data_IF_422138368255
#
_entry.id   IF_422138368255
#
_cell.length_a   1.000
_cell.length_b   1.000
_cell.length_c   1.000
_cell.angle_alpha   90.00
_cell.angle_beta   90.00
_cell.angle_gamma   90.00
#
_symmetry.space_group_name_H-M   'P 1'
#
loop_
_entity.id
_entity.type
_entity.pdbx_description
1 polymer ?
#
# COMPACT_ATOMS: atom_id res chain seq x y z
N UNK A 1 26.54 4.60 21.68
CA UNK A 1 25.09 4.51 21.03
C UNK A 1 24.63 3.39 20.42
N UNK A 2 23.69 3.28 21.27
CA UNK A 2 22.55 1.91 21.13
C UNK A 2 22.90 1.24 19.93
N UNK A 3 23.16 -0.12 19.60
CA UNK A 3 23.21 -0.53 18.15
C UNK A 3 21.88 -1.00 17.73
N UNK A 4 21.38 -0.10 16.57
CA UNK A 4 19.87 -0.78 16.36
C UNK A 4 19.83 -0.45 14.81
N UNK A 5 19.10 -2.23 14.09
CA UNK A 5 19.47 -2.56 12.82
C UNK A 5 17.93 -2.53 12.37
N UNK A 6 17.49 -2.67 11.11
CA UNK A 6 16.45 -3.07 10.71
C UNK A 6 16.48 -4.19 9.50
N UNK A 7 15.22 -4.80 9.59
CA UNK A 7 14.72 -5.97 8.81
C UNK A 7 13.38 -5.93 8.02
N UNK A 8 13.63 -5.81 6.82
CA UNK A 8 12.08 -5.93 6.10
C UNK A 8 11.99 -7.31 5.53
N UNK A 9 10.99 -7.55 5.89
CA UNK A 9 10.67 -8.97 5.54
C UNK A 9 9.34 -8.95 4.46
N UNK A 10 9.91 -9.42 2.99
CA UNK A 10 9.31 -9.25 2.13
C UNK A 10 8.73 -10.16 1.27
N UNK A 11 7.40 -11.24 2.16
CA UNK A 11 7.31 -12.24 1.43
C UNK A 11 6.83 -12.18 0.13
N UNK A 12 6.47 -13.59 -0.52
CA UNK A 12 6.71 -14.13 -2.02
C UNK A 12 5.30 -13.46 -2.46
N UNK A 13 5.23 -12.85 -3.59
CA UNK A 13 4.11 -12.63 -4.24
C UNK A 13 2.84 -13.90 -4.84
N UNK A 14 3.58 -14.88 -4.54
CA UNK A 14 2.93 -16.25 -5.17
C UNK A 14 1.42 -16.51 -4.68
N UNK A 15 1.52 -16.07 -3.54
CA UNK A 15 -0.29 -15.70 -2.88
C UNK A 15 -0.85 -15.38 -3.44
N UNK A 16 -0.77 -14.60 -4.24
CA UNK A 16 -1.22 -13.37 -5.13
C UNK A 16 -1.89 -12.94 -6.33
N UNK A 17 -1.96 -14.27 -6.94
CA UNK A 17 -2.39 -14.16 -8.32
C UNK A 17 -3.41 -13.08 -8.97
N UNK A 18 -4.45 -13.10 -7.92
CA UNK A 18 -5.35 -12.00 -8.43
C UNK A 18 -5.33 -10.40 -8.34
N UNK A 19 -3.95 -10.30 -6.95
CA UNK A 19 -3.15 -9.15 -7.27
C UNK A 19 -2.61 -8.74 -8.26
N UNK A 20 -1.55 -9.36 -8.64
CA UNK A 20 -0.62 -9.78 -10.22
C UNK A 20 -1.71 -9.59 -11.19
N UNK A 21 -2.81 -10.27 -11.47
CA UNK A 21 -3.54 -10.55 -12.25
C UNK A 21 -4.06 -8.58 -12.77
N UNK A 22 -4.85 -8.34 -11.58
CA UNK A 22 -5.36 -6.90 -11.82
C UNK A 22 -4.72 -5.59 -12.28
N UNK A 23 -3.40 -5.85 -11.47
CA UNK A 23 -1.69 -4.96 -12.02
C UNK A 23 -1.33 -4.90 -13.28
N UNK A 24 -1.77 -6.15 -13.83
CA UNK A 24 -1.31 -6.60 -15.61
C UNK A 24 0.00 -6.31 -15.41
N UNK A 25 0.95 -6.50 -14.07
CA UNK A 25 2.23 -6.83 -14.30
C UNK A 25 2.25 -8.58 -14.12
N UNK A 26 3.15 -8.81 -15.36
CA UNK A 26 3.14 -10.43 -15.81
C UNK A 26 4.47 -11.21 -15.04
N UNK A 27 4.22 -11.20 -13.90
CA UNK A 27 4.80 -11.83 -12.87
C UNK A 27 4.69 -11.17 -11.20
N UNK A 28 5.01 -12.69 -10.62
CA UNK A 28 4.58 -12.92 -9.21
C UNK A 28 5.70 -11.81 -8.29
N UNK A 29 4.79 -10.35 -8.42
CA UNK A 29 5.67 -9.33 -7.20
C UNK A 29 5.50 -9.33 -6.22
N UNK A 30 6.36 -9.23 -5.16
CA UNK A 30 6.20 -8.94 -3.41
C UNK A 30 5.56 -7.52 -3.64
N UNK A 31 4.68 -8.11 -1.94
CA UNK A 31 3.37 -6.96 -1.29
C UNK A 31 4.54 -5.58 -1.77
N UNK A 32 5.94 -5.65 -0.91
CA UNK A 32 6.86 -4.44 -1.20
C UNK A 32 7.04 -4.05 -2.11
N UNK A 33 6.96 -4.79 -3.13
CA UNK A 33 7.02 -3.79 -4.54
C UNK A 33 5.89 -3.26 -5.30
N UNK A 34 4.70 -3.45 -4.88
CA UNK A 34 3.08 -2.56 -5.26
C UNK A 34 3.76 -1.53 -5.28
N UNK A 35 2.57 -0.41 -6.21
CA UNK A 35 2.47 0.79 -6.14
C UNK A 35 1.38 1.02 -4.96
N UNK A 36 1.47 1.86 -3.77
CA UNK A 36 0.19 2.57 -2.85
C UNK A 36 0.13 3.97 -3.03
N UNK A 37 -0.98 4.38 -3.74
CA UNK A 37 -0.86 5.61 -3.71
C UNK A 37 -0.06 5.81 -4.94
N UNK A 38 0.75 6.89 -4.54
CA UNK A 38 1.86 7.30 -5.51
C UNK A 38 3.01 6.69 -5.80
N UNK A 39 3.68 5.57 -4.72
CA UNK A 39 4.69 5.51 -4.34
C UNK A 39 4.97 3.98 -4.61
N UNK A 40 6.07 3.15 -4.32
CA UNK A 40 5.81 1.93 -3.99
C UNK A 40 6.16 1.58 -2.67
N UNK A 41 5.84 0.38 -2.32
CA UNK A 41 5.38 0.13 -0.64
C UNK A 41 6.85 0.50 0.21
N UNK A 42 7.88 -0.16 -0.85
CA UNK A 42 9.04 0.04 -0.04
C UNK A 42 10.13 1.45 0.28
N UNK A 43 9.25 2.53 -0.59
CA UNK A 43 10.10 3.83 -1.05
C UNK A 43 9.52 4.34 0.30
N UNK A 44 8.23 3.68 0.76
CA UNK A 44 7.39 4.69 1.94
C UNK A 44 8.23 3.66 3.15
N UNK A 45 8.37 2.76 3.41
CA UNK A 45 9.24 2.56 4.12
C UNK A 45 10.72 2.95 3.94
N UNK A 46 11.41 2.77 2.92
CA UNK A 46 12.72 3.71 3.08
C UNK A 46 12.74 5.05 3.46
N UNK A 47 11.79 5.61 3.31
CA UNK A 47 11.63 7.57 3.19
C UNK A 47 11.57 7.17 5.34
N UNK A 48 10.70 6.24 5.72
CA UNK A 48 10.24 6.86 6.99
C UNK A 48 11.79 6.15 7.90
N UNK A 49 12.72 5.50 7.33
CA UNK A 49 13.69 4.20 8.01
C UNK A 49 14.61 5.87 7.49
N UNK A 50 14.36 6.57 6.69
CA UNK A 50 16.04 8.16 6.82
C UNK A 50 15.02 9.02 7.76
N UNK A 51 13.88 9.09 8.29
CA UNK A 51 13.60 10.02 9.24
C UNK A 51 13.72 9.79 10.73
N UNK A 52 14.29 8.36 10.56
CA UNK A 52 15.02 7.99 11.81
C UNK A 52 16.32 7.70 12.19
N UNK A 53 16.60 9.32 12.98
CA UNK A 53 18.17 9.29 13.40
C UNK A 53 19.12 7.66 13.91
N UNK A 54 18.09 7.03 14.65
CA UNK A 54 18.33 5.49 15.22
C UNK A 54 19.52 4.60 14.07
N UNK A 55 18.62 4.76 12.83
CA UNK A 55 19.08 3.78 11.66
C UNK A 55 20.11 4.40 10.52
N UNK A 56 20.70 5.75 10.96
CA UNK A 56 21.43 6.33 10.18
C UNK A 56 22.68 5.44 10.24
N UNK A 57 23.35 5.60 9.43
CA UNK A 57 23.28 5.84 8.02
C UNK A 57 22.57 4.47 7.64
N UNK A 58 21.35 4.53 6.71
CA UNK A 58 20.23 3.49 6.54
C UNK A 58 21.41 2.40 5.72
N UNK A 59 21.99 2.27 4.92
CA UNK A 59 22.60 1.91 4.09
C UNK A 59 23.17 0.28 5.06
N UNK A 60 23.63 0.82 6.20
CA UNK A 60 24.97 0.25 7.08
C UNK A 60 24.16 -0.87 7.37
N UNK A 61 22.93 -0.38 8.16
CA UNK A 61 21.83 -1.09 9.19
C UNK A 61 20.25 -1.59 8.50
N UNK A 62 19.93 -1.46 7.14
CA UNK A 62 18.82 -1.90 6.76
C UNK A 62 18.98 -3.21 6.04
N UNK A 63 18.23 -4.13 6.17
CA UNK A 63 18.29 -5.41 5.24
C UNK A 63 17.13 -5.79 5.04
N UNK A 64 16.92 -6.17 3.30
CA UNK A 64 15.59 -7.08 2.86
C UNK A 64 15.89 -8.30 2.77
N UNK A 65 15.16 -8.91 3.62
CA UNK A 65 14.76 -10.71 3.40
C UNK A 65 13.70 -10.95 2.56
N UNK A 66 14.23 -11.57 1.22
CA UNK A 66 13.15 -12.02 0.91
C UNK A 66 13.63 -13.51 0.09
N UNK A 67 12.28 -13.86 -0.41
CA UNK A 67 12.96 -15.29 -1.19
C UNK A 67 13.91 -15.25 -2.32
N UNK A 68 14.42 -16.64 -2.70
CA UNK A 68 16.50 -16.66 -3.37
C UNK A 68 14.97 -16.54 -4.88
N UNK A 69 14.04 -16.50 -5.11
CA UNK A 69 13.32 -16.04 -6.53
C UNK A 69 13.10 -14.73 -6.58
N UNK A 70 13.19 -14.08 -5.95
CA UNK A 70 12.44 -12.72 -5.75
C UNK A 70 13.98 -11.77 -5.46
N UNK A 71 15.14 -12.47 -5.44
CA UNK A 71 16.25 -11.35 -4.69
C UNK A 71 16.68 -10.36 -6.14
N UNK A 72 16.32 -10.83 -8.01
CA UNK A 72 16.53 -10.28 -8.61
C UNK A 72 15.26 -8.69 -8.66
N UNK A 73 14.30 -8.72 -8.71
CA UNK A 73 13.23 -7.82 -8.19
C UNK A 73 13.67 -6.99 -7.60
N UNK A 74 14.27 -6.87 -6.21
CA UNK A 74 14.82 -6.21 -5.14
C UNK A 74 15.54 -5.33 -5.59
N UNK A 75 16.69 -6.20 -6.11
CA UNK A 75 17.83 -5.47 -7.08
C UNK A 75 17.63 -4.87 -7.56
N UNK A 76 16.46 -4.91 -8.72
CA UNK A 76 15.95 -3.96 -9.65
C UNK A 76 15.64 -2.54 -9.13
N UNK A 77 14.64 -3.43 -8.15
CA UNK A 77 13.99 -1.71 -7.65
C UNK A 77 14.99 -1.00 -6.92
N UNK A 78 16.36 -1.68 -6.59
CA UNK A 78 17.29 -0.61 -5.52
C UNK A 78 17.79 -0.23 -6.94
N UNK A 79 18.04 -0.41 -7.86
CA UNK A 79 19.11 0.07 -8.61
C UNK A 79 18.52 1.27 -9.64
N UNK A 80 16.86 1.31 -9.70
CA UNK A 80 16.52 1.87 -10.39
C UNK A 80 15.18 3.12 -9.52
N UNK A 81 15.41 2.46 -8.05
CA UNK A 81 14.52 3.81 -6.96
C UNK A 81 15.40 4.78 -7.03
N UNK A 82 14.90 5.92 -6.72
CA UNK A 82 15.59 6.92 -6.68
C UNK A 82 15.59 7.58 -4.88
N UNK A 83 14.61 6.87 -4.34
CA UNK A 83 14.77 6.75 -2.73
C UNK A 83 15.62 5.73 -2.16
N UNK A 84 15.81 4.89 -2.92
CA UNK A 84 16.62 3.62 -2.89
C UNK A 84 18.76 4.50 -2.80
N UNK A 85 18.76 5.13 -3.77
CA UNK A 85 20.22 6.00 -4.16
C UNK A 85 19.80 7.57 -3.35
N UNK A 86 18.93 7.26 -3.00
CA UNK A 86 19.14 8.58 -1.91
C UNK A 86 19.71 8.48 -0.22
N UNK A 87 18.91 6.94 -0.45
CA UNK A 87 19.19 6.66 1.28
C UNK A 87 20.66 5.80 0.95
N UNK A 88 21.31 5.82 0.30
CA UNK A 88 22.61 4.93 -0.28
C UNK A 88 22.31 3.37 -0.35
N UNK A 89 21.30 2.83 -0.34
CA UNK A 89 20.60 1.55 -0.87
C UNK A 89 20.93 0.86 -2.05
N UNK A 90 21.46 0.32 -2.04
CA UNK A 90 22.34 -0.40 -3.73
C UNK A 90 21.99 -1.68 -3.91
N UNK A 91 21.37 -2.45 -3.04
CA UNK A 91 20.91 -3.97 -3.16
C UNK A 91 22.13 -4.61 -2.85
N UNK A 92 23.60 -4.22 -2.51
CA UNK A 92 24.01 -5.40 -2.45
C UNK A 92 23.88 -6.58 -1.64
N UNK A 93 24.64 -6.57 -0.42
CA UNK A 93 24.87 -7.34 0.51
C UNK A 93 24.20 -7.21 1.83
N UNK A 94 22.73 -6.39 1.40
CA UNK A 94 21.67 -5.89 2.40
C UNK A 94 20.75 -6.63 1.82
N UNK A 95 20.23 -7.26 0.90
CA UNK A 95 19.55 -7.95 0.53
C UNK A 95 19.72 -9.33 0.72
N UNK A 96 19.07 -10.39 1.68
CA UNK A 96 19.12 -11.36 2.32
C UNK A 96 18.40 -12.20 1.22
N UNK A 97 18.81 -13.97 0.83
CA UNK A 97 17.91 -14.59 0.78
C UNK A 97 17.50 -15.53 2.13
N UNK A 98 16.30 -15.52 2.27
CA UNK A 98 15.43 -16.75 2.94
C UNK A 98 14.68 -17.67 2.64
N UNK A 99 14.15 -19.17 2.98
CA UNK A 99 12.70 -19.91 2.55
C UNK A 99 11.60 -19.31 3.75
N UNK A 100 10.78 -18.19 2.80
CA UNK A 100 10.01 -17.40 3.71
C UNK A 100 8.85 -18.31 3.23
N UNK A 101 8.65 -19.40 2.27
CA UNK A 101 7.46 -19.97 1.54
C UNK A 101 6.69 -19.11 1.23
N UNK A 102 5.79 -19.82 0.37
CA UNK A 102 4.57 -19.77 -0.67
C UNK A 102 3.32 -19.93 0.39
N UNK A 103 3.67 -19.72 1.42
CA UNK A 103 2.23 -19.80 2.36
C UNK A 103 1.66 -18.45 2.57
N UNK A 104 0.19 -18.27 3.34
CA UNK A 104 -0.99 -17.20 3.70
C UNK A 104 0.49 -16.71 4.68
N UNK A 105 1.15 -17.68 5.82
CA UNK A 105 1.52 -17.15 6.56
C UNK A 105 3.20 -17.06 6.23
N UNK A 106 3.86 -16.30 6.13
CA UNK A 106 5.27 -15.99 5.93
C UNK A 106 6.40 -16.51 6.83
N UNK A 107 7.23 -17.66 6.48
CA UNK A 107 8.03 -18.04 7.76
C UNK A 107 8.94 -16.77 8.02
N UNK A 108 8.44 -15.54 8.33
CA UNK A 108 8.96 -14.50 9.12
C UNK A 108 10.41 -14.82 10.12
N UNK A 109 10.54 -16.13 11.17
CA UNK A 109 11.35 -16.28 11.77
C UNK A 109 12.49 -17.08 11.08
N UNK A 110 12.26 -17.44 9.60
CA UNK A 110 13.27 -17.84 8.88
C UNK A 110 14.43 -16.72 8.28
N UNK A 111 13.21 -15.47 8.61
CA UNK A 111 14.27 -14.55 8.22
C UNK A 111 14.88 -13.70 9.37
N UNK A 112 14.64 -13.92 10.76
CA UNK A 112 15.29 -13.54 11.40
C UNK A 112 16.61 -14.63 11.96
N UNK A 113 16.33 -15.65 11.70
CA UNK A 113 17.52 -16.66 11.77
C UNK A 113 18.56 -16.54 10.51
N UNK A 114 18.12 -16.07 9.03
CA UNK A 114 18.85 -15.37 8.18
C UNK A 114 19.63 -14.22 8.37
N UNK A 115 19.32 -13.40 9.55
CA UNK A 115 19.63 -12.12 9.84
C UNK A 115 20.20 -12.32 11.23
N UNK A 116 20.55 -13.70 11.88
CA UNK A 116 21.18 -13.83 13.03
C UNK A 116 22.23 -14.06 12.47
N UNK A 117 22.13 -15.42 11.42
CA UNK A 117 23.74 -15.73 10.64
C UNK A 117 24.56 -14.65 10.36
N UNK A 118 24.65 -13.33 10.45
CA UNK A 118 25.04 -12.31 9.68
C UNK A 118 26.34 -11.99 10.98
N UNK A 119 26.30 -12.27 12.02
CA UNK A 119 26.83 -11.88 13.00
C UNK A 119 26.47 -11.57 14.35
N UNK A 120 27.16 -10.67 15.37
CA UNK A 120 26.30 -10.62 16.50
C UNK A 120 25.35 -9.52 16.90
N UNK A 121 23.93 -9.96 17.72
CA UNK A 121 23.06 -9.56 16.95
C UNK A 121 22.93 -7.68 17.63
N UNK A 122 22.03 -6.90 16.72
CA UNK A 122 22.14 -5.73 17.34
C UNK A 122 21.80 -5.94 19.06
N UNK A 123 21.35 -4.69 19.54
CA UNK A 123 21.28 -4.26 20.78
C UNK A 123 19.40 -4.24 20.57
N UNK A 124 18.88 -3.53 19.47
CA UNK A 124 17.84 -3.54 19.29
C UNK A 124 18.07 -3.96 17.52
N UNK A 125 16.81 -5.18 17.07
CA UNK A 125 16.69 -5.18 16.15
C UNK A 125 14.96 -5.11 16.02
N UNK A 126 14.64 -4.27 14.67
CA UNK A 126 13.24 -3.61 14.14
C UNK A 126 12.87 -4.05 13.08
N UNK A 127 12.14 -5.23 13.22
CA UNK A 127 11.57 -5.92 11.86
C UNK A 127 10.03 -5.40 11.64
N UNK A 128 10.12 -4.85 10.38
CA UNK A 128 9.25 -4.30 9.60
C UNK A 128 8.76 -5.45 8.61
N UNK A 129 7.26 -5.98 8.36
CA UNK A 129 6.16 -6.89 7.38
C UNK A 129 6.08 -5.97 6.39
N UNK A 130 6.76 -6.15 5.36
CA UNK A 130 6.98 -5.81 3.98
C UNK A 130 5.29 -6.17 3.42
N UNK A 131 4.65 -6.83 3.63
CA UNK A 131 3.53 -6.93 2.96
C UNK A 131 2.74 -5.95 3.91
N UNK A 132 2.82 -4.89 4.76
CA UNK A 132 1.98 -4.10 5.50
C UNK A 132 2.50 -2.71 5.72
N UNK A 133 1.66 -1.66 5.61
CA UNK A 133 1.78 -0.51 5.72
C UNK A 133 1.46 -0.09 6.65
N UNK A 134 1.93 0.98 7.55
CA UNK A 134 1.03 2.04 9.20
C UNK A 134 0.26 3.04 7.89
N UNK A 135 -0.17 4.13 8.90
CA UNK A 135 -0.52 5.46 8.43
C UNK A 135 0.63 6.30 7.73
N UNK A 136 0.09 6.73 7.25
CA UNK A 136 0.56 8.05 6.10
C UNK A 136 1.50 8.91 7.59
N UNK A 137 2.38 9.47 7.43
CA UNK A 137 3.41 10.07 8.89
C UNK A 137 3.38 8.86 9.94
N UNK A 138 3.61 8.12 9.83
CA UNK A 138 3.77 6.74 11.28
C UNK A 138 5.48 7.09 11.19
N UNK A 139 5.46 7.92 12.77
CA UNK A 139 7.01 8.06 13.18
C UNK A 139 7.87 6.85 13.65
N UNK A 140 8.29 6.25 13.06
CA UNK A 140 9.15 5.06 13.09
C UNK A 140 10.46 5.33 14.17
N UNK A 141 10.91 6.59 14.39
CA UNK A 141 11.81 7.49 14.82
C UNK A 141 11.16 6.74 16.37
N UNK A 142 9.63 7.39 16.45
CA UNK A 142 9.20 7.73 18.06
C UNK A 142 8.60 6.32 18.39
N UNK A 143 8.43 4.99 18.01
CA UNK A 143 8.49 4.03 17.75
C UNK A 143 9.33 3.13 18.51
N UNK A 144 10.94 3.74 17.63
CA UNK A 144 12.29 2.94 18.55
C UNK A 144 12.55 4.13 19.91
N UNK A 145 11.94 5.03 19.77
CA UNK A 145 12.75 5.66 20.69
C UNK A 145 11.82 5.37 22.49
N UNK A 146 11.03 4.38 21.97
CA UNK A 146 9.89 3.83 23.01
C UNK A 146 10.43 2.77 23.35
N UNK A 147 11.01 1.77 22.59
CA UNK A 147 12.13 0.61 22.61
C UNK A 147 12.82 0.63 23.51
N UNK A 148 13.89 1.46 23.35
CA UNK A 148 15.05 2.05 24.11
C UNK A 148 15.23 2.28 25.27
N UNK A 149 14.11 3.74 25.20
CA UNK A 149 13.66 4.18 26.86
C UNK A 149 13.35 2.85 27.94
N UNK A 150 12.20 2.11 27.41
CA UNK A 150 11.81 1.27 27.75
C UNK A 150 13.16 0.23 28.49
N UNK A 151 14.24 -0.61 27.12
CA UNK A 151 14.65 -1.29 27.80
C UNK A 151 14.16 -2.99 27.34
N UNK A 152 12.79 -2.77 26.92
CA UNK A 152 12.08 -3.89 26.35
C UNK A 152 11.39 -4.27 25.32
N UNK A 153 11.24 -4.93 24.71
CA UNK A 153 10.16 -5.86 23.49
C UNK A 153 9.33 -4.81 23.62
N UNK A 154 8.82 -4.62 21.92
CA UNK A 154 7.95 -3.37 21.72
C UNK A 154 7.31 -4.06 20.84
N UNK A 155 6.29 -4.09 20.03
CA UNK A 155 5.50 -4.03 18.91
C UNK A 155 4.56 -2.82 19.17
N UNK A 156 3.89 -2.53 17.51
CA UNK A 156 3.20 -1.54 17.04
C UNK A 156 1.51 -2.18 16.96
N UNK A 157 0.62 -1.43 17.25
CA UNK A 157 -0.79 -1.97 17.33
C UNK A 157 -1.91 -0.86 16.85
N UNK A 158 -2.53 -1.33 16.05
CA UNK A 158 -3.61 -0.63 16.01
C UNK A 158 -4.86 -0.54 16.67
N UNK A 159 -5.64 0.17 17.26
CA UNK A 159 -7.51 -0.22 17.59
C UNK A 159 -8.39 0.14 16.20
N UNK A 160 -9.27 -0.64 15.87
CA UNK A 160 -10.36 -0.28 15.17
C UNK A 160 -11.08 -1.53 14.90
N UNK A 161 -12.54 -1.27 14.36
CA UNK A 161 -12.92 -2.33 13.40
C UNK A 161 -12.21 -3.64 13.02
N UNK A 162 -12.60 -4.88 13.58
CA UNK A 162 -11.54 -5.86 13.28
C UNK A 162 -11.63 -6.59 11.46
N UNK A 163 -13.00 -6.44 11.45
CA UNK A 163 -13.20 -6.59 9.47
C UNK A 163 -12.43 -5.39 8.48
N UNK A 164 -12.04 -4.27 9.06
CA UNK A 164 -11.33 -3.15 8.07
C UNK A 164 -9.89 -3.65 8.19
N UNK A 165 -9.13 -4.28 9.42
CA UNK A 165 -7.81 -4.04 9.37
C UNK A 165 -6.84 -4.96 8.23
N UNK A 166 -7.76 -5.65 8.05
CA UNK A 166 -7.41 -7.60 7.56
C UNK A 166 -6.03 -8.53 8.22
N UNK A 167 -6.35 -8.11 9.18
CA UNK A 167 -4.79 -8.41 10.30
C UNK A 167 -5.78 -9.58 10.70
N UNK A 168 -4.63 -10.79 10.66
CA UNK A 168 -4.84 -12.20 11.19
C UNK A 168 -4.99 -12.27 13.19
N UNK A 169 -4.34 -11.50 13.69
CA UNK A 169 -4.26 -10.88 14.93
C UNK A 169 -4.52 -10.05 15.89
N UNK A 170 -5.47 -10.32 16.27
CA UNK A 170 -6.32 -9.77 17.88
C UNK A 170 -4.92 -9.45 19.07
N UNK A 171 -4.97 -8.25 19.46
CA UNK A 171 -3.88 -8.09 20.94
C UNK A 171 -4.63 -8.11 21.87
N UNK A 172 -4.29 -8.65 23.01
CA UNK A 172 -4.75 -8.46 24.48
C UNK A 172 -4.12 -7.81 25.39
N UNK A 173 -4.14 -6.57 25.66
CA UNK A 173 -4.17 -5.56 26.03
C UNK A 173 -4.23 -5.27 27.92
N UNK A 174 -2.91 -4.83 28.53
CA UNK A 174 -3.13 -4.82 30.13
C UNK A 174 -3.51 -3.41 30.66
N UNK A 175 -4.37 -2.79 30.82
CA UNK A 175 -5.04 -1.64 31.02
C UNK A 175 -5.12 -0.41 29.69
N UNK A 176 -5.22 0.71 30.14
CA UNK A 176 -5.73 1.60 29.26
C UNK A 176 -4.41 2.97 29.32
N UNK A 177 -3.33 2.57 29.47
CA UNK A 177 -1.93 2.71 29.76
C UNK A 177 -1.71 3.79 28.11
N UNK A 178 -0.80 4.75 27.54
CA UNK A 178 -0.62 4.62 26.37
C UNK A 178 0.18 3.94 25.39
N UNK A 179 1.13 2.84 26.53
CA UNK A 179 2.15 1.92 26.28
C UNK A 179 1.59 0.63 27.26
N UNK A 180 0.46 0.09 26.71
CA UNK A 180 0.11 -0.97 27.68
C UNK A 180 1.05 -2.21 27.79
N UNK A 181 0.87 -3.07 28.70
CA UNK A 181 1.55 -4.35 28.55
C UNK A 181 0.69 -5.40 27.83
N UNK A 182 1.43 -6.49 26.24
CA UNK A 182 0.80 -7.25 26.40
C UNK A 182 0.94 -8.44 27.20
N UNK A 183 -0.39 -9.05 26.91
CA UNK A 183 -0.69 -10.62 28.16
C UNK A 183 -1.68 -11.24 26.65
N UNK A 184 -1.83 -11.09 25.78
CA UNK A 184 -2.10 -12.34 24.49
C UNK A 184 -2.21 -11.88 23.38
N UNK A 185 -1.84 -12.89 23.07
CA UNK A 185 -2.44 -12.93 20.95
C UNK A 185 -3.23 -14.02 21.17
N UNK A 186 -3.87 -13.28 20.19
CA UNK A 186 -5.43 -14.10 19.51
C UNK A 186 -5.58 -14.25 17.98
N UNK A 187 -5.65 -15.50 17.25
CA UNK A 187 -5.96 -15.57 15.78
C UNK A 187 -7.64 -15.32 16.12
N UNK A 188 -7.61 -14.25 14.85
CA UNK A 188 -8.90 -13.66 14.70
C UNK A 188 -9.81 -14.46 13.79
N UNK A 189 -11.27 -14.65 14.77
CA UNK A 189 -11.90 -15.90 14.24
C UNK A 189 -12.94 -14.68 12.94
N UNK A 190 -13.09 -15.45 12.18
CA UNK A 190 -13.65 -14.76 11.11
C UNK A 190 -15.12 -14.16 11.11
N UNK A 191 -15.61 -14.81 12.32
CA UNK A 191 -17.45 -14.12 12.35
C UNK A 191 -17.52 -12.84 13.48
N UNK A 192 -16.82 -12.77 13.87
CA UNK A 192 -16.77 -11.93 15.06
C UNK A 192 -16.70 -10.06 14.94
N UNK A 193 -17.19 -9.23 14.68
CA UNK A 193 -17.42 -8.15 14.55
C UNK A 193 -17.22 -7.39 16.07
N UNK A 194 -15.87 -7.72 16.29
CA UNK A 194 -15.47 -6.99 17.79
C UNK A 194 -14.41 -5.95 17.58
N UNK A 195 -14.55 -4.86 18.10
CA UNK A 195 -13.76 -4.21 18.52
C UNK A 195 -12.62 -4.49 19.01
N UNK A 196 -11.29 -4.28 18.69
CA UNK A 196 -10.32 -4.98 19.16
C UNK A 196 -9.03 -4.24 18.67
N UNK A 197 -7.52 -4.41 19.53
CA UNK A 197 -6.36 -4.07 18.99
C UNK A 197 -5.90 -5.06 18.02
N UNK A 198 -5.25 -4.69 17.03
CA UNK A 198 -4.57 -5.65 16.20
C UNK A 198 -3.46 -5.38 15.76
N UNK A 199 -2.35 -6.20 15.77
CA UNK A 199 -0.57 -6.10 15.25
C UNK A 199 -0.65 -5.72 14.31
N UNK A 200 -0.06 -4.89 13.94
CA UNK A 200 0.95 -3.66 13.63
C UNK A 200 2.08 -4.34 12.33
N UNK A 201 2.73 -3.61 11.96
CA UNK A 201 3.72 -4.58 10.69
C UNK A 201 4.85 -4.03 11.59
N UNK A 202 4.86 -3.78 12.24
CA UNK A 202 6.54 -2.92 13.24
C UNK A 202 7.03 -3.54 14.47
N UNK A 203 8.09 -4.33 14.50
CA UNK A 203 7.93 -5.12 15.78
C UNK A 203 10.12 -4.29 16.16
N UNK A 204 9.81 -4.17 17.17
CA UNK A 204 11.12 -3.99 18.30
C UNK A 204 11.82 -4.66 18.99
N UNK A 205 12.84 -5.78 18.45
CA UNK A 205 13.20 -7.26 19.75
C UNK A 205 14.65 -6.60 20.10
N UNK A 206 14.61 -6.91 21.25
CA UNK A 206 16.16 -6.31 22.34
C UNK A 206 16.92 -8.27 21.35
N UNK A 207 18.19 -7.70 21.29
CA UNK A 207 19.41 -8.92 21.02
C UNK A 207 19.50 -9.55 21.77
N UNK A 208 19.21 -9.93 22.92
CA UNK A 208 18.44 -10.97 23.99
C UNK A 208 17.09 -11.91 23.89
N UNK A 209 16.16 -11.33 23.17
CA UNK A 209 15.17 -11.81 22.45
C UNK A 209 15.48 -12.81 20.77
N UNK A 210 16.45 -12.50 20.75
CA UNK A 210 16.37 -13.22 19.37
C UNK A 210 16.41 -14.50 19.26
N UNK A 211 17.42 -15.40 20.29
CA UNK A 211 17.64 -16.46 20.37
C UNK A 211 16.52 -17.13 20.70
N UNK A 212 15.65 -16.39 21.51
CA UNK A 212 14.45 -17.33 21.96
C UNK A 212 13.24 -17.45 20.73
N UNK A 213 13.24 -16.49 20.23
CA UNK A 213 12.49 -15.87 18.70
C UNK A 213 12.67 -17.55 17.91
N UNK A 214 14.23 -17.08 18.05
CA UNK A 214 14.56 -18.30 16.76
C UNK A 214 14.22 -19.98 17.10
N UNK A 215 14.40 -20.03 18.23
CA UNK A 215 14.36 -21.37 19.38
C UNK A 215 12.87 -21.48 19.43
N UNK A 216 12.09 -20.74 19.17
CA UNK A 216 10.88 -20.82 19.55
C UNK A 216 9.39 -22.19 18.52
N UNK A 217 10.61 -22.30 17.38
CA UNK A 217 9.89 -23.02 16.37
C UNK A 217 8.78 -22.28 15.67
N UNK A 218 8.08 -21.26 15.94
CA UNK A 218 7.33 -20.28 15.25
C UNK A 218 7.46 -19.94 13.35
N UNK A 219 6.58 -20.17 12.76
CA UNK A 219 6.80 -19.80 11.40
C UNK A 219 6.39 -18.21 11.46
N UNK A 220 5.21 -17.46 12.07
CA UNK A 220 5.24 -16.23 12.21
C UNK A 220 5.72 -15.52 12.91
N UNK A 221 6.09 -14.44 12.85
CA UNK A 221 6.87 -13.12 13.81
C UNK A 221 5.25 -13.19 14.91
N UNK A 222 3.87 -12.91 15.07
CA UNK A 222 2.79 -13.23 15.62
C UNK A 222 2.73 -14.36 16.55
N UNK A 223 3.37 -15.23 16.21
CA UNK A 223 4.28 -16.55 16.85
C UNK A 223 4.67 -16.28 17.96
N UNK A 224 5.73 -16.07 17.34
CA UNK A 224 7.23 -16.14 18.29
C UNK A 224 6.97 -15.05 19.36
N UNK A 225 6.03 -14.02 18.82
CA UNK A 225 5.83 -12.71 20.16
C UNK A 225 4.82 -13.32 20.91
N UNK A 226 4.45 -14.77 20.85
CA UNK A 226 3.58 -14.89 21.88
C UNK A 226 4.44 -15.77 23.21
N UNK A 227 5.01 -16.34 22.69
CA UNK A 227 6.40 -16.77 23.77
C UNK A 227 7.15 -15.45 24.30
N UNK A 228 7.41 -14.58 23.93
CA UNK A 228 7.54 -13.01 24.74
C UNK A 228 6.62 -12.55 25.57
N UNK A 229 5.51 -13.13 24.99
CA UNK A 229 4.46 -12.07 26.16
C UNK A 229 4.37 -12.97 27.51
N UNK A 230 4.70 -14.56 27.42
CA UNK A 230 4.28 -15.27 28.35
C UNK A 230 5.39 -14.61 29.56
N UNK A 231 6.83 -14.30 28.95
CA UNK A 231 7.83 -13.92 29.48
C UNK A 231 7.24 -11.83 30.56
N UNK A 232 6.83 -11.53 29.94
CA UNK A 232 5.54 -10.11 30.67
C UNK A 232 6.79 -9.32 30.07
N UNK A 233 7.37 -9.42 29.32
CA UNK A 233 8.81 -7.97 28.77
C UNK A 233 8.12 -6.96 27.34
N UNK A 234 7.01 -6.89 26.98
CA UNK A 234 6.74 -6.93 25.57
C UNK A 234 5.41 -6.01 26.00
N UNK A 235 5.67 -4.60 25.48
CA UNK A 235 4.80 -3.59 25.23
C UNK A 235 4.08 -3.44 23.60
N UNK A 236 2.91 -2.78 24.04
CA UNK A 236 2.65 -1.94 22.88
C UNK A 236 2.72 -0.42 22.34
N UNK A 237 2.80 -0.14 21.07
CA UNK A 237 2.90 0.89 21.03
C UNK A 237 1.94 1.14 19.76
N UNK A 238 1.00 2.20 20.31
CA UNK A 238 -0.43 2.47 19.13
C UNK A 238 0.34 3.46 18.32
N UNK A 239 -0.34 2.68 16.92
CA UNK A 239 -0.42 3.22 15.70
C UNK A 239 -2.26 3.76 15.17
N UNK A 240 -2.04 4.85 14.36
CA UNK A 240 -3.53 5.12 14.20
C UNK A 240 -3.86 4.35 12.53
N UNK A 241 -3.53 3.30 12.05
CA UNK A 241 -4.08 2.42 11.31
C UNK A 241 -2.48 1.72 10.51
N UNK A 242 -2.87 0.48 9.80
CA UNK A 242 -2.32 -0.14 9.44
C UNK A 242 -3.11 -1.09 8.38
N UNK A 243 -2.64 -1.43 7.17
CA UNK A 243 -3.14 -1.81 6.24
C UNK A 243 -2.32 -3.22 6.16
N UNK A 244 -3.16 -4.40 5.31
CA UNK A 244 -2.37 -5.45 5.09
C UNK A 244 -2.62 -5.74 3.57
N UNK A 245 -1.67 -5.81 3.15
CA UNK A 245 -1.61 -5.95 1.54
C UNK A 245 -1.75 -7.23 0.97
N UNK A 246 -1.49 -8.13 1.88
CA UNK A 246 -1.46 -9.96 1.65
C UNK A 246 -2.51 -9.97 0.91
N UNK A 247 -3.57 -9.16 0.85
CA UNK A 247 -5.05 -9.38 0.15
C UNK A 247 -5.19 -8.35 -0.59
N UNK A 248 -6.19 -9.16 -2.11
CA UNK A 248 -6.69 -7.91 -2.57
C UNK A 248 -7.26 -6.49 -1.78
N UNK A 249 -8.25 -7.10 -1.39
CA UNK A 249 -9.30 -6.05 -0.65
C UNK A 249 -8.66 -5.28 0.30
N UNK A 250 -7.33 -5.72 0.99
CA UNK A 250 -6.50 -5.03 1.82
C UNK A 250 -5.89 -4.29 1.00
N UNK A 251 -5.18 -4.51 -0.02
CA UNK A 251 -4.26 -3.96 -1.21
C UNK A 251 -4.84 -2.90 -1.96
N UNK A 252 -6.24 -2.94 -1.94
CA UNK A 252 -6.99 -1.79 -2.76
C UNK A 252 -7.30 -0.73 -1.81
N UNK A 253 -7.74 -1.36 -0.70
CA UNK A 253 -8.48 -0.21 0.21
C UNK A 253 -7.11 0.67 0.62
N UNK A 254 -6.01 0.13 1.32
CA UNK A 254 -5.01 0.68 1.42
C UNK A 254 -4.42 1.94 0.16
N UNK A 255 -4.82 1.32 -0.93
CA UNK A 255 -4.61 1.92 -2.12
C UNK A 255 -5.54 3.31 -2.30
N UNK A 256 -6.36 3.17 -2.06
CA UNK A 256 -7.46 4.19 -1.98
C UNK A 256 -7.36 5.05 -1.07
N UNK A 257 -7.21 4.61 0.25
CA UNK A 257 -6.89 5.36 1.02
C UNK A 257 -5.73 6.33 0.93
N UNK A 258 -4.40 5.73 0.45
CA UNK A 258 -3.49 6.75 0.17
C UNK A 258 -3.69 7.55 -0.99
N UNK A 259 -4.38 7.30 -1.63
CA UNK A 259 -4.67 8.43 -3.02
C UNK A 259 -5.39 9.60 -2.17
N UNK A 260 -6.60 9.53 -1.30
CA UNK A 260 -7.46 10.02 -0.88
C UNK A 260 -6.92 11.10 0.50
N UNK A 261 -5.62 10.21 0.66
CA UNK A 261 -4.93 10.69 1.81
C UNK A 261 -3.93 12.21 1.01
N UNK A 262 -3.65 11.98 0.05
CA UNK A 262 -2.50 12.84 -1.05
C UNK A 262 -3.63 13.64 -1.37
N UNK A 263 -4.65 13.43 -1.97
CA UNK A 263 -5.52 14.39 -2.31
C UNK A 263 -5.94 15.83 -1.34
N UNK A 264 -6.34 15.19 -0.01
CA UNK A 264 -6.63 15.82 0.90
C UNK A 264 -5.16 16.43 1.80
N UNK A 265 -4.35 15.90 1.27
CA UNK A 265 -3.26 16.77 1.89
C UNK A 265 -3.03 18.07 0.74
N UNK A 266 -3.09 17.95 -0.37
CA UNK A 266 -2.91 19.08 -1.20
C UNK A 266 -4.11 19.96 -1.11
N UNK A 267 -5.29 19.70 -1.14
CA UNK A 267 -5.96 20.50 -0.65
C UNK A 267 -6.28 21.58 0.79
N UNK A 268 -5.68 20.72 1.73
CA UNK A 268 -5.32 21.32 3.12
C UNK A 268 -4.15 22.17 2.72
N UNK A 269 -3.10 22.38 2.12
CA UNK A 269 -1.97 22.59 1.95
C UNK A 269 -1.97 23.74 0.90
N UNK A 270 -3.16 23.67 0.01
CA UNK A 270 -3.01 24.63 -1.41
C UNK A 270 -1.88 24.79 -2.33
N UNK A 271 -0.95 23.46 -2.19
CA UNK A 271 -0.05 23.10 -3.02
C UNK A 271 -0.36 22.19 -3.91
N UNK A 272 -0.16 22.36 -5.25
CA UNK A 272 -0.29 22.01 -6.99
C UNK A 272 0.94 20.80 -6.98
N UNK A 273 1.48 20.94 -6.43
CA UNK A 273 3.05 19.56 -6.69
C UNK A 273 3.86 19.09 -6.17
N UNK A 274 3.26 18.88 -4.75
CA UNK A 274 4.28 18.09 -4.16
C UNK A 274 4.27 16.99 -4.55
N UNK A 275 5.24 16.26 -4.38
CA UNK A 275 5.95 14.31 -4.53
C UNK A 275 5.44 13.97 -3.27
N UNK A 276 5.04 12.40 -3.76
CA UNK A 276 4.71 12.25 -2.26
C UNK A 276 5.43 11.79 -1.20
N UNK A 277 6.59 11.90 -1.37
CA UNK A 277 7.25 11.54 -0.52
C UNK A 277 7.89 13.02 0.47
N UNK A 278 7.51 14.18 -0.04
CA UNK A 278 7.49 15.82 0.62
C UNK A 278 6.64 15.18 1.57
N UNK A 279 5.11 14.48 1.43
CA UNK A 279 4.37 14.77 2.71
C UNK A 279 4.28 13.52 3.56
N UNK A 280 5.05 12.15 3.53
CA UNK A 280 5.59 11.75 4.37
C UNK A 280 6.36 12.35 4.97
N UNK A 281 7.65 13.32 4.33
CA UNK A 281 8.99 13.64 5.34
C UNK A 281 7.82 14.52 6.56
N UNK A 282 7.25 15.71 6.42
CA UNK A 282 6.67 16.77 7.03
C UNK A 282 6.07 16.17 8.33
N UNK A 283 5.48 15.18 8.77
CA UNK A 283 5.31 14.63 9.64
C UNK A 283 5.86 14.18 10.72
N UNK A 284 7.31 14.22 10.23
CA UNK A 284 8.30 13.55 10.86
C UNK A 284 9.16 14.52 12.25
N UNK A 285 8.73 16.17 11.52
CA UNK A 285 9.48 16.82 12.59
C UNK A 285 9.41 16.62 13.79
N UNK A 286 10.36 16.67 14.93
CA UNK A 286 9.56 16.96 16.07
C UNK A 286 8.92 18.63 16.16
N UNK A 287 7.69 18.12 17.47
CA UNK A 287 7.08 19.43 17.44
C UNK A 287 7.59 20.43 18.12
N UNK A 288 8.62 21.20 17.35
CA UNK A 288 9.30 22.08 17.82
C UNK A 288 8.23 23.34 16.90
N UNK A 289 7.38 23.83 18.31
CA UNK A 289 6.70 25.08 17.83
C UNK A 289 5.77 25.79 16.53
N UNK A 290 6.04 25.07 15.19
CA UNK A 290 4.83 25.75 14.57
C UNK A 290 4.01 24.77 13.91
N UNK A 291 2.88 24.95 14.97
CA UNK A 291 1.54 24.29 15.04
C UNK A 291 1.19 24.25 13.43
N UNK A 292 1.36 23.68 12.56
CA UNK A 292 0.70 22.99 11.72
C UNK A 292 0.02 21.97 12.04
N UNK A 293 -1.30 22.76 12.75
CA UNK A 293 -2.58 21.24 12.22
C UNK A 293 -2.66 20.55 11.52
N UNK A 294 -1.94 19.45 11.64
CA UNK A 294 -2.60 17.92 10.64
C UNK A 294 -3.75 17.60 11.37
N UNK A 295 -4.72 17.83 10.23
CA UNK A 295 -6.00 17.51 10.62
C UNK A 295 -6.24 15.88 11.47
N UNK A 296 -5.99 15.41 12.52
CA UNK A 296 -5.97 14.42 13.08
C UNK A 296 -6.22 12.94 11.98
N UNK A 297 -5.34 12.43 12.16
CA UNK A 297 -5.58 10.75 11.41
C UNK A 297 -6.82 9.97 11.47
N UNK A 298 -7.00 10.15 12.77
CA UNK A 298 -8.72 9.79 12.89
C UNK A 298 -9.70 10.41 12.21
N UNK A 299 -9.74 11.83 12.14
CA UNK A 299 -10.88 12.10 11.10
C UNK A 299 -10.98 11.96 10.07
N UNK A 300 -9.54 12.07 9.24
CA UNK A 300 -8.88 11.98 7.44
C UNK A 300 -9.51 9.96 7.34
N UNK A 301 -9.54 9.23 8.27
CA UNK A 301 -10.10 7.85 8.52
C UNK A 301 -11.44 8.26 8.43
N UNK A 302 -11.74 8.42 9.23
CA UNK A 302 -13.38 8.66 8.83
C UNK A 302 -14.22 9.08 7.68
N UNK A 303 -13.22 10.69 7.44
CA UNK A 303 -13.72 10.81 6.63
C UNK A 303 -13.75 9.76 4.95
N UNK A 304 -12.75 9.15 4.96
CA UNK A 304 -12.45 7.83 4.15
C UNK A 304 -13.62 6.68 4.08
N UNK A 305 -13.55 6.80 5.80
CA UNK A 305 -14.40 5.24 5.60
C UNK A 305 -15.99 5.82 5.56
N UNK A 306 -16.42 6.88 5.56
CA UNK A 306 -17.51 7.55 5.18
C UNK A 306 -17.85 7.40 3.74
N UNK A 307 -16.82 8.22 2.96
CA UNK A 307 -16.88 8.20 1.31
C UNK A 307 -16.42 7.33 0.82
N UNK A 308 -15.87 6.09 1.36
CA UNK A 308 -15.52 5.07 0.84
C UNK A 308 -16.61 3.73 1.89
N UNK A 309 -17.30 3.54 2.07
CA UNK A 309 -17.82 2.61 2.59
C UNK A 309 -19.90 3.42 1.34
N UNK A 310 -19.42 4.81 1.01
CA UNK A 310 -20.60 5.13 0.04
C UNK A 310 -20.41 4.72 -1.31
N UNK A 311 -19.29 4.55 -1.60
CA UNK A 311 -18.71 4.26 -2.82
C UNK A 311 -18.49 2.80 -3.10
N UNK A 312 -18.29 1.93 -2.17
CA UNK A 312 -17.90 0.47 -2.12
C UNK A 312 -19.42 -0.56 -3.29
N UNK A 313 -20.13 0.09 -3.86
CA UNK A 313 -20.55 -0.49 -5.23
C UNK A 313 -19.48 -0.97 -6.01
N UNK A 314 -19.60 -2.41 -6.67
CA UNK A 314 -18.69 -2.88 -7.00
C UNK A 314 -18.58 -1.80 -8.60
N UNK A 315 -19.39 -1.22 -9.33
CA UNK A 315 -19.47 -0.47 -9.94
C UNK A 315 -18.25 0.40 -9.66
N UNK A 316 -18.42 1.29 -8.88
CA UNK A 316 -17.83 2.63 -8.42
C UNK A 316 -16.21 2.21 -8.42
N UNK A 317 -16.58 0.86 -7.83
CA UNK A 317 -14.92 0.17 -7.37
C UNK A 317 -14.09 -0.01 -9.23
N UNK A 318 -15.15 -0.48 -9.89
CA UNK A 318 -14.78 -1.11 -11.46
C UNK A 318 -14.46 0.19 -11.94
N UNK A 319 -14.99 1.04 -11.76
CA UNK A 319 -14.68 2.50 -12.52
C UNK A 319 -12.96 3.23 -11.62
N UNK A 320 -13.36 3.21 -10.35
CA UNK A 320 -11.76 3.23 -10.12
C UNK A 320 -10.93 2.88 -10.87
N UNK A 321 -10.77 1.61 -10.55
CA UNK A 321 -9.27 1.15 -11.33
C UNK A 321 -9.66 1.36 -12.39
N UNK A 322 -10.64 1.28 -13.45
CA UNK A 322 -10.46 1.67 -15.16
C UNK A 322 -9.79 3.04 -15.14
N UNK A 323 -10.12 3.97 -14.25
CA UNK A 323 -9.60 5.45 -13.92
C UNK A 323 -8.17 5.99 -13.63
N UNK A 324 -7.23 4.45 -12.81
CA UNK A 324 -6.04 4.63 -12.03
C UNK A 324 -4.96 3.96 -13.11
N UNK A 325 -5.43 3.00 -13.83
CA UNK A 325 -4.51 2.21 -14.70
C UNK A 325 -5.04 3.55 -16.02
N UNK A 326 -3.64 4.32 -16.57
CA UNK A 326 -3.24 4.70 -17.40
C UNK A 326 -2.59 3.79 -18.72
N UNK A 327 -2.49 2.26 -18.20
CA UNK A 327 -2.44 1.20 -19.10
C UNK A 327 -3.92 0.47 -19.49
N UNK A 328 -4.67 0.76 -18.46
CA UNK A 328 -5.98 -0.32 -18.54
C UNK A 328 -7.01 0.45 -19.09
N UNK A 329 -7.13 1.40 -19.20
CA UNK A 329 -8.09 2.37 -19.39
C UNK A 329 -7.13 2.88 -21.60
N UNK A 330 -6.10 2.56 -21.86
CA UNK A 330 -5.45 2.13 -22.87
C UNK A 330 -6.09 0.70 -23.64
N UNK A 331 -6.68 1.32 -24.61
CA UNK A 331 -7.20 -0.20 -25.51
C UNK A 331 -5.82 -1.10 -25.74
N UNK A 332 -6.18 -2.76 -25.80
CA UNK A 332 -5.22 -3.63 -25.47
C UNK A 332 -4.36 -3.23 -27.05
N UNK A 333 -4.91 -3.01 -27.90
CA UNK A 333 -4.01 -3.02 -29.30
C UNK A 333 -3.03 -1.72 -28.83
N UNK A 334 -3.55 -0.57 -28.02
CA UNK A 334 -2.22 0.16 -27.64
C UNK A 334 -1.27 0.11 -26.84
N UNK A 335 -1.65 -1.37 -25.94
CA UNK A 335 -0.60 -1.46 -24.98
C UNK A 335 0.59 -2.32 -25.63
N UNK A 336 0.13 -2.84 -26.97
CA UNK A 336 1.35 -3.86 -27.46
C UNK A 336 1.28 -3.50 -28.77
N UNK A 337 1.99 -3.24 -29.81
CA UNK A 337 2.49 -3.25 -31.07
C UNK A 337 2.27 -4.37 -31.69
N UNK A 338 2.52 -5.48 -31.53
CA UNK A 338 2.60 -6.96 -31.80
C UNK A 338 1.49 -7.41 -32.48
N UNK A 339 0.15 -6.73 -31.00
CA UNK A 339 -0.90 -7.01 -31.71
C UNK A 339 -1.84 -6.26 -33.10
N UNK A 340 -1.03 -5.82 -33.75
CA UNK A 340 -1.58 -5.12 -34.62
C UNK A 340 -1.19 -6.20 -35.68
N UNK A 341 -1.75 -6.79 -36.40
CA UNK A 341 -1.90 -7.68 -38.00
C UNK A 341 -1.93 -6.99 -38.74
N UNK A 342 -0.55 -6.66 -39.10
CA UNK A 342 -0.03 -5.66 -40.46
C UNK A 342 0.68 -6.62 -40.98
N UNK A 343 -0.37 -6.48 -42.55
CA UNK A 343 0.15 -7.02 -44.01
C UNK A 343 0.22 -6.09 -44.92
N UNK A 344 1.83 -5.88 -45.12
CA UNK A 344 2.01 -5.28 -46.27
C UNK A 344 1.82 -5.64 -47.64
N UNK A 345 1.09 -4.98 -48.58
CA UNK A 345 1.19 -5.02 -49.83
C UNK A 345 2.22 -5.27 -50.69
N UNK A 346 2.78 -6.94 -51.10
CA UNK A 346 3.90 -7.26 -52.03
C UNK A 346 3.83 -6.52 -53.27
N UNK A 347 5.15 -5.71 -53.74
CA UNK A 347 4.60 -5.09 -54.97
C UNK A 347 6.06 -5.34 -56.15
N UNK A 348 6.36 -5.93 -56.75
CA UNK A 348 7.60 -6.00 -57.52
C UNK A 348 8.02 -4.53 -57.38
N UNK A 349 9.55 -4.94 -57.36
CA UNK A 349 10.88 -3.46 -56.65
C UNK A 349 11.04 -2.67 -58.02
N UNK A 350 10.46 -3.15 -59.33
CA UNK A 350 10.80 -2.14 -60.70
C UNK A 350 9.27 -1.67 -60.62
N UNK A 351 7.91 -1.94 -60.17
CA UNK A 351 6.60 -1.30 -60.06
C UNK A 351 6.10 -0.46 -58.89
N UNK A 352 7.31 0.10 -58.24
CA UNK A 352 6.95 0.72 -56.99
C UNK A 352 6.00 2.12 -56.95
N UNK A 353 4.82 2.17 -56.38
CA UNK A 353 3.99 3.50 -56.76
C UNK A 353 4.45 4.30 -55.50
N UNK A 354 4.48 5.73 -55.36
CA UNK A 354 4.54 6.15 -54.11
C UNK A 354 3.74 6.03 -53.80
N UNK A 355 2.32 6.24 -53.79
CA UNK A 355 1.36 5.42 -52.82
C UNK A 355 1.37 3.86 -52.49
N UNK A 356 2.32 2.96 -53.01
CA UNK A 356 2.89 2.39 -52.09
C UNK A 356 3.55 2.36 -50.66
N UNK A 357 4.10 3.58 -50.46
CA UNK A 357 4.89 3.79 -49.30
C UNK A 357 3.78 4.28 -47.91
N UNK A 358 2.40 4.35 -48.16
CA UNK A 358 1.43 4.90 -47.38
C UNK A 358 1.14 2.72 -46.88
N UNK A 359 1.63 3.07 -45.32
CA UNK A 359 1.35 1.63 -44.71
C UNK A 359 2.33 0.51 -44.78
N UNK A 360 3.71 1.19 -45.54
CA UNK A 360 4.65 0.10 -45.72
C UNK A 360 5.52 -0.27 -44.76
N UNK A 361 5.13 1.07 -43.18
CA UNK A 361 5.92 0.15 -42.00
C UNK A 361 5.08 0.03 -41.27
N UNK A 362 5.54 -1.35 -40.58
CA UNK A 362 4.57 -1.95 -39.37
C UNK A 362 4.64 -0.67 -38.29
N UNK A 363 3.63 -1.12 -37.40
CA UNK A 363 3.52 -0.10 -35.93
C UNK A 363 4.49 -0.47 -34.64
N UNK A 364 5.18 0.51 -34.31
CA UNK A 364 6.12 0.15 -33.37
C UNK A 364 5.82 0.69 -32.56
N UNK A 365 5.92 0.08 -31.51
CA UNK A 365 5.71 0.69 -30.21
C UNK A 365 6.08 1.96 -29.42
N UNK A 366 7.37 2.61 -29.43
CA UNK A 366 7.35 3.87 -30.25
C UNK A 366 6.39 5.12 -30.92
N UNK A 367 5.90 4.24 -31.71
CA UNK A 367 4.71 5.26 -32.46
C UNK A 367 3.11 5.04 -31.51
N UNK A 368 3.20 4.17 -30.41
CA UNK A 368 1.47 4.16 -30.47
C UNK A 368 1.47 5.49 -28.99
N UNK A 369 0.14 6.11 -29.18
CA UNK A 369 0.27 6.94 -28.25
C UNK A 369 0.69 6.53 -26.58
N UNK A 370 1.15 7.45 -25.66
CA UNK A 370 1.30 7.47 -24.16
C UNK A 370 -0.08 7.19 -23.36
N UNK A 371 -1.27 7.92 -23.99
CA UNK A 371 -2.21 7.79 -23.25
C UNK A 371 -3.37 8.13 -24.97
N UNK A 372 -4.69 7.06 -24.02
CA UNK A 372 -6.02 7.20 -24.84
C UNK A 372 -7.54 7.63 -24.34
N UNK A 373 -7.43 9.09 -25.04
CA UNK A 373 -8.94 9.16 -24.76
C UNK A 373 -10.07 9.36 -25.38
N UNK A 374 -10.56 7.69 -25.35
CA UNK A 374 -11.84 7.49 -26.56
C UNK A 374 -12.53 7.71 -26.03
N UNK A 375 -13.47 8.51 -26.84
CA UNK A 375 -14.93 8.91 -26.45
C UNK A 375 -16.19 7.56 -26.64
N UNK A 376 -16.42 7.17 -25.34
CA UNK A 376 -17.47 6.09 -25.75
C UNK A 376 -18.86 6.43 -26.06
N UNK A 377 -19.20 6.32 -27.40
CA UNK A 377 -20.51 6.44 -27.20
C UNK A 377 -21.93 6.00 -27.11
N UNK A 378 -21.46 4.91 -26.22
CA UNK A 378 -22.74 4.37 -25.59
C UNK A 378 -23.47 4.91 -25.64
N UNK A 379 -23.50 5.95 -24.38
CA UNK A 379 -25.11 6.45 -24.02
C UNK A 379 -25.92 7.27 -25.12
N UNK A 380 -24.73 7.97 -25.70
CA UNK A 380 -25.37 8.69 -27.37
C UNK A 380 -26.42 7.57 -28.52
N UNK A 381 -25.05 6.31 -28.68
CA UNK A 381 -26.07 5.12 -29.54
C UNK A 381 -27.32 4.51 -29.22
N UNK A 382 -27.74 4.72 -28.02
CA UNK A 382 -28.92 4.36 -27.73
C UNK A 382 -30.50 5.49 -27.19
N UNK A 383 -30.03 6.88 -27.62
CA UNK A 383 -30.53 7.59 -27.99
C UNK A 383 -31.43 7.19 -29.12
N UNK A 384 -32.44 7.19 -29.41
CA UNK A 384 -33.31 6.94 -30.21
C UNK A 384 -32.96 7.60 -31.59
N UNK A 385 -32.71 6.85 -32.23
CA UNK A 385 -32.63 7.28 -33.69
C UNK A 385 -33.94 7.95 -33.86
N UNK A 386 -34.07 9.63 -34.38
CA UNK A 386 -35.31 10.31 -35.02
C UNK A 386 -36.52 10.25 -34.34
N UNK A 387 -36.74 11.56 -33.96
CA UNK A 387 -38.16 12.10 -33.26
C UNK A 387 -38.30 12.03 -32.36
N UNK A 388 -37.88 12.81 -30.95
CA UNK A 388 -38.56 12.98 -29.97
C UNK A 388 -39.85 13.95 -29.89
N UNK A 389 -41.14 13.16 -30.73
CA UNK A 389 -42.41 12.91 -30.63
C UNK A 389 -42.77 13.22 -28.99
N UNK A 390 -43.32 14.59 -28.72
CA UNK A 390 -44.05 15.03 -27.61
C UNK A 390 -45.62 14.85 -28.23
N UNK A 391 -46.14 13.42 -27.78
CA UNK A 391 -47.22 13.32 -27.98
C UNK A 391 -48.14 13.07 -26.59
N UNK A 392 -47.84 14.17 -25.98
CA UNK A 392 -48.53 14.23 -24.83
C UNK A 392 -49.73 15.64 -24.68
N UNK A 393 -50.56 15.12 -24.41
CA UNK A 393 -51.83 16.21 -23.90
C UNK A 393 -51.25 16.83 -22.78
N UNK A 394 -51.40 18.50 -22.54
CA UNK A 394 -51.06 19.44 -21.70
C UNK A 394 -51.95 18.94 -20.57
N UNK A 395 -51.83 17.99 -19.22
CA UNK A 395 -52.29 17.87 -18.24
C UNK A 395 -52.66 18.44 -17.25
N UNK A 396 -51.83 19.31 -17.08
CA UNK A 396 -51.32 21.12 -16.43
C UNK A 396 -52.71 21.39 -15.63
N UNK A 397 -52.77 21.07 -14.22
CA UNK A 397 -53.94 21.78 -14.04
C UNK A 397 -53.62 23.38 -13.12
N UNK A 398 -53.99 23.57 -13.86
CA UNK A 398 -53.46 25.73 -13.42
C UNK A 398 -53.67 25.92 -12.41
N UNK A 399 -52.64 25.56 -11.43
CA UNK A 399 -52.29 25.98 -10.27
C UNK A 399 -51.75 27.07 -9.85
N UNK A 400 -52.86 28.15 -9.89
CA UNK A 400 -52.59 29.72 -9.06
C UNK A 400 -51.54 29.65 -8.16
N UNK A 401 -50.34 30.41 -8.16
CA UNK A 401 -49.50 30.43 -6.80
C UNK A 401 -50.33 30.80 -5.70
N UNK A 402 -51.32 31.50 -5.25
CA UNK A 402 -51.96 31.76 -4.26
C UNK A 402 -53.25 30.37 -4.08
N UNK A 403 -53.12 29.25 -4.54
CA UNK A 403 -53.61 27.96 -4.03
C UNK A 403 -52.60 27.35 -3.16
N UNK A 404 -51.33 27.47 -3.90
CA UNK A 404 -49.54 26.66 -2.95
C UNK A 404 -49.53 27.39 -1.71
N UNK A 405 -50.11 28.71 -1.49
CA UNK A 405 -50.02 29.54 -0.24
C UNK A 405 -51.22 28.57 0.72
N UNK A 406 -51.85 28.22 0.51
CA UNK A 406 -52.95 27.72 1.18
C UNK A 406 -53.17 26.36 1.42
N UNK A 407 -52.35 25.64 0.63
CA UNK A 407 -52.02 24.14 0.67
C UNK A 407 -50.89 24.19 1.75
N UNK A 408 -50.01 24.66 1.73
CA UNK A 408 -48.77 25.01 2.81
C UNK A 408 -49.06 25.25 4.63
N UNK A 409 -50.50 25.60 4.36
CA UNK A 409 -50.81 26.00 5.74
C UNK A 409 -52.09 25.33 6.51
N UNK A 410 -52.28 24.25 5.46
CA UNK A 410 -53.07 22.88 6.19
C UNK A 410 -51.93 21.90 6.54
#
# INVERSE_FOLDING_TARGET
MAQVACIIICPNGSAYPRVAATIGSHGQRSPALLQVGAEVVLDQWLSALQSCSWLLPVQQKLYIVCDAGQQAQFQAWAENSPQAHQAGFLGGKQILSAPLGSSVAPNQVAALSAFAALGSPPETLVVIDGASLCEPGFSLHRFIQHSLVRGKDCFAFSSGPTEQLGQQVQVQLEGSSANPRVIGLQALQSDSASHGCCMAPVFAFKGTSLPKLVQSGAQAVSEAVQVLVQSGDVYGVPVQCSFDLSNLDGYLYADAFFCFYQQHWKLLHGQTDMSASSVLQINTGEAGASGVDTAPMHAVLHEFNHSYAAAMTAEAYARYMQGRSGVLGMPERFTDASLWRWRRKQQHPVYMTSNNEYGAKPPSQQMLPPSWHGVKGEFTKNYIKNEIRTGNFSTGLPISRVHDALTELC
#
